data_IF_789038729662
#
_entry.id   IF_789038729662
#
_cell.length_a   1.000
_cell.length_b   1.000
_cell.length_c   1.000
_cell.angle_alpha   90.00
_cell.angle_beta   90.00
_cell.angle_gamma   90.00
#
_symmetry.space_group_name_H-M   'P 1'
#
loop_
_entity.id
_entity.type
_entity.pdbx_description
1 polymer ?
#
# COMPACT_ATOMS: atom_id res chain seq x y z
N UNK A 1 -10.26 36.36 -2.96
CA UNK A 1 -9.24 37.12 -2.95
C UNK A 1 -8.89 37.91 -4.90
N UNK A 2 -8.97 38.87 -5.33
CA UNK A 2 -8.95 39.55 -6.28
C UNK A 2 -7.64 39.86 -6.81
N UNK A 3 -7.00 38.52 -7.45
CA UNK A 3 -5.57 38.72 -7.89
C UNK A 3 -5.73 40.02 -9.26
N UNK A 4 -4.79 41.29 -8.91
CA UNK A 4 -4.45 42.26 -9.61
C UNK A 4 -4.52 41.50 -11.21
N UNK A 5 -5.29 42.01 -11.91
CA UNK A 5 -5.02 41.84 -13.67
C UNK A 5 -3.62 42.52 -13.88
N UNK A 6 -3.38 43.37 -13.68
CA UNK A 6 -2.04 44.12 -14.60
C UNK A 6 -0.77 44.28 -12.76
N UNK A 7 0.06 44.30 -13.74
CA UNK A 7 1.75 44.01 -12.72
C UNK A 7 1.46 45.80 -11.81
N UNK A 8 0.89 46.58 -12.40
CA UNK A 8 0.71 48.29 -11.93
C UNK A 8 0.72 47.99 -10.33
N UNK A 9 -0.86 47.23 -10.42
CA UNK A 9 -1.42 47.14 -9.27
C UNK A 9 -1.11 46.35 -8.42
N UNK A 10 -0.24 45.73 -8.84
CA UNK A 10 0.90 44.36 -8.01
C UNK A 10 2.11 45.24 -6.95
N UNK A 11 2.49 45.90 -7.81
CA UNK A 11 3.64 46.28 -7.45
C UNK A 11 3.93 48.11 -7.29
N UNK A 12 2.77 48.86 -7.28
CA UNK A 12 2.54 50.02 -7.24
C UNK A 12 3.29 50.76 -7.94
N UNK A 13 4.46 50.32 -8.54
CA UNK A 13 5.13 51.27 -9.82
C UNK A 13 4.65 51.13 -11.00
N UNK A 14 4.82 52.52 -12.22
CA UNK A 14 4.65 52.78 -13.08
C UNK A 14 5.56 51.69 -14.10
N UNK A 15 5.24 51.35 -15.14
CA UNK A 15 5.68 50.44 -16.38
C UNK A 15 7.09 51.14 -16.40
N UNK A 16 7.13 52.29 -17.21
CA UNK A 16 8.30 52.82 -17.74
C UNK A 16 9.72 53.03 -16.33
N UNK A 17 8.87 53.07 -15.18
CA UNK A 17 10.08 53.41 -13.87
C UNK A 17 10.41 51.70 -13.40
N UNK A 18 9.66 50.55 -14.08
CA UNK A 18 9.95 49.13 -13.49
C UNK A 18 11.19 48.93 -15.03
N UNK A 19 10.83 49.18 -15.90
CA UNK A 19 11.73 48.94 -16.83
C UNK A 19 12.87 49.15 -16.54
N UNK A 20 13.44 50.54 -16.31
CA UNK A 20 14.43 51.45 -15.74
C UNK A 20 15.38 50.83 -14.69
N UNK A 21 14.38 50.26 -13.82
CA UNK A 21 14.75 49.85 -12.80
C UNK A 21 15.22 48.09 -13.16
N UNK A 22 14.55 47.38 -13.93
CA UNK A 22 15.27 46.13 -14.41
C UNK A 22 16.48 46.45 -15.41
N UNK A 23 16.62 47.35 -16.01
CA UNK A 23 17.94 47.82 -17.13
C UNK A 23 18.95 47.85 -16.21
N UNK A 24 18.97 48.88 -15.13
CA UNK A 24 20.00 49.27 -14.22
C UNK A 24 20.68 48.01 -13.54
N UNK A 25 19.23 46.97 -13.35
CA UNK A 25 19.87 45.73 -12.44
C UNK A 25 20.48 45.11 -13.50
N UNK A 26 20.24 44.51 -14.97
CA UNK A 26 20.83 44.11 -15.45
C UNK A 26 22.37 44.46 -16.07
N UNK A 27 22.38 46.02 -15.98
CA UNK A 27 23.30 46.18 -16.64
C UNK A 27 24.44 46.11 -14.84
N UNK A 28 24.34 46.07 -13.89
CA UNK A 28 24.60 45.77 -12.85
C UNK A 28 25.18 44.62 -12.36
N UNK A 29 24.16 43.54 -13.21
CA UNK A 29 24.90 41.94 -13.11
C UNK A 29 25.98 41.64 -14.27
N UNK A 30 25.81 42.36 -15.14
CA UNK A 30 26.51 42.57 -16.55
C UNK A 30 28.27 43.08 -16.45
N UNK A 31 28.16 44.22 -15.49
CA UNK A 31 29.27 44.91 -15.22
C UNK A 31 30.07 43.90 -14.23
N UNK A 32 29.06 43.14 -13.37
CA UNK A 32 29.91 42.38 -12.25
C UNK A 32 29.98 43.26 -10.78
N UNK A 33 29.31 44.54 -10.75
CA UNK A 33 29.56 45.92 -9.57
C UNK A 33 29.19 44.80 -8.31
N UNK A 34 27.88 44.14 -8.35
CA UNK A 34 27.74 43.84 -7.00
C UNK A 34 28.04 42.30 -7.16
N UNK A 35 29.07 41.90 -6.30
CA UNK A 35 29.49 40.49 -5.41
C UNK A 35 28.42 39.13 -5.73
N UNK A 36 27.80 39.96 -4.64
CA UNK A 36 26.00 39.13 -4.15
C UNK A 36 25.33 38.92 -5.60
N UNK A 37 24.99 39.68 -6.40
CA UNK A 37 24.09 39.18 -7.56
C UNK A 37 25.15 38.84 -9.19
N UNK A 38 26.06 38.50 -8.34
CA UNK A 38 26.86 37.41 -9.69
C UNK A 38 26.11 35.77 -9.27
N UNK A 39 25.53 35.07 -10.33
CA UNK A 39 25.03 33.86 -10.02
C UNK A 39 26.13 33.18 -9.72
N UNK A 40 26.49 32.19 -8.58
CA UNK A 40 27.23 31.45 -8.89
C UNK A 40 27.32 30.66 -9.30
N UNK A 41 28.30 30.74 -10.43
CA UNK A 41 28.49 29.79 -11.37
C UNK A 41 28.91 28.38 -10.94
N UNK A 42 28.85 27.91 -9.73
CA UNK A 42 29.25 26.37 -9.13
C UNK A 42 27.63 26.05 -8.54
N UNK A 43 26.47 27.27 -9.03
CA UNK A 43 25.64 26.86 -8.11
C UNK A 43 24.27 25.85 -9.54
N UNK A 44 24.52 26.66 -10.66
CA UNK A 44 24.01 25.67 -11.31
C UNK A 44 24.74 24.31 -12.31
N UNK A 45 25.91 24.16 -11.65
CA UNK A 45 26.35 22.35 -11.72
C UNK A 45 26.12 21.71 -10.87
N UNK A 46 25.23 21.72 -10.18
CA UNK A 46 23.83 20.63 -10.22
C UNK A 46 23.98 20.04 -11.37
N UNK A 47 24.16 19.22 -11.87
CA UNK A 47 23.82 18.09 -12.44
C UNK A 47 22.91 17.58 -12.86
N UNK A 48 22.02 17.61 -13.34
CA UNK A 48 20.38 16.91 -13.20
C UNK A 48 20.72 15.79 -12.13
N UNK A 49 20.61 15.92 -11.22
CA UNK A 49 20.97 14.46 -10.58
C UNK A 49 20.27 13.68 -10.89
N UNK A 50 20.97 12.76 -11.56
CA UNK A 50 20.44 11.51 -12.04
C UNK A 50 19.66 10.73 -11.45
N UNK A 51 18.61 10.53 -12.30
CA UNK A 51 17.33 9.52 -11.51
C UNK A 51 18.06 8.34 -11.08
N UNK A 52 19.50 8.01 -11.39
CA UNK A 52 19.77 6.49 -10.82
C UNK A 52 20.53 7.17 -9.65
N UNK A 53 20.77 8.11 -9.50
CA UNK A 53 21.81 8.92 -7.80
C UNK A 53 20.35 9.22 -6.98
N UNK A 54 19.63 9.72 -7.35
CA UNK A 54 18.25 9.77 -6.84
C UNK A 54 17.37 8.49 -6.05
N UNK A 55 17.58 7.58 -6.89
CA UNK A 55 17.07 6.11 -6.65
C UNK A 55 17.70 5.49 -5.77
N UNK A 56 19.38 5.75 -5.66
CA UNK A 56 20.08 5.02 -4.42
C UNK A 56 20.26 5.91 -3.61
N UNK A 57 19.65 7.47 -3.60
CA UNK A 57 20.22 8.40 -2.43
C UNK A 57 18.64 8.14 -1.50
N UNK A 58 17.24 7.86 -2.26
CA UNK A 58 16.41 7.45 -1.49
C UNK A 58 16.42 6.76 -0.27
N UNK A 59 15.56 7.35 1.25
CA UNK A 59 15.86 6.63 2.17
C UNK A 59 14.93 5.40 2.21
N UNK A 60 15.01 4.54 2.81
CA UNK A 60 13.95 3.18 2.79
C UNK A 60 12.22 3.82 3.35
N UNK A 61 12.31 4.65 4.52
CA UNK A 61 11.67 5.77 4.24
C UNK A 61 10.30 5.61 3.64
N UNK A 62 11.39 6.90 2.80
CA UNK A 62 10.72 7.72 1.39
C UNK A 62 9.85 6.49 0.48
N UNK A 63 10.91 5.59 0.35
CA UNK A 63 10.09 4.30 -0.94
C UNK A 63 9.08 3.71 -0.20
N UNK A 64 9.16 3.76 1.54
CA UNK A 64 7.63 3.33 1.89
C UNK A 64 6.65 4.00 1.67
N UNK A 65 7.09 5.30 2.13
CA UNK A 65 5.44 6.38 1.81
C UNK A 65 5.05 6.54 1.04
N UNK A 66 6.24 6.13 0.08
CA UNK A 66 5.40 6.08 -2.11
C UNK A 66 4.86 5.26 -2.16
N UNK A 67 4.90 4.14 -1.24
CA UNK A 67 3.98 2.45 -1.74
C UNK A 67 2.75 2.81 -0.93
N UNK A 68 2.32 3.54 -0.20
CA UNK A 68 1.30 3.67 1.09
C UNK A 68 1.03 5.07 0.79
N UNK A 69 1.23 6.07 -0.10
CA UNK A 69 0.80 7.67 -0.39
C UNK A 69 -0.12 7.25 -1.13
N UNK A 70 -1.27 8.52 0.03
CA UNK A 70 -2.31 8.48 -0.36
C UNK A 70 -2.91 9.70 -0.90
N UNK A 71 -2.14 9.99 -1.40
CA UNK A 71 -2.12 11.70 -2.45
C UNK A 71 -2.87 11.45 -3.40
N UNK A 72 -3.97 12.26 -3.77
CA UNK A 72 -4.61 12.35 -4.81
C UNK A 72 -3.78 12.64 -6.04
N UNK A 73 -2.86 13.70 -6.34
CA UNK A 73 -2.02 13.31 -7.43
C UNK A 73 -1.21 12.73 -7.74
N UNK A 74 -0.94 11.29 -7.10
CA UNK A 74 0.52 10.47 -7.14
C UNK A 74 -0.82 8.88 -7.01
N UNK A 75 -2.30 9.46 -6.82
CA UNK A 75 -2.77 8.41 -6.89
C UNK A 75 -2.96 6.93 -7.73
N UNK A 76 -2.64 7.77 -9.05
CA UNK A 76 -2.63 7.53 -10.80
C UNK A 76 -1.62 6.91 -10.81
N UNK A 77 -0.43 6.67 -10.24
CA UNK A 77 0.88 6.05 -10.66
C UNK A 77 0.86 4.79 -10.08
N UNK A 78 1.56 3.69 -10.52
CA UNK A 78 1.29 2.30 -10.70
C UNK A 78 1.99 1.88 -9.31
N UNK A 79 2.90 2.30 -8.77
CA UNK A 79 3.34 1.78 -7.37
C UNK A 79 2.19 1.69 -6.33
N UNK A 80 1.79 3.18 -6.21
CA UNK A 80 0.75 2.93 -5.16
C UNK A 80 -0.68 2.56 -5.71
N UNK A 81 -1.38 2.05 -6.88
CA UNK A 81 -1.69 1.18 -7.28
C UNK A 81 -1.28 0.01 -6.82
N UNK A 82 -0.15 -0.78 -7.14
CA UNK A 82 -0.11 -1.76 -6.12
C UNK A 82 -0.02 -1.71 -4.50
N UNK A 83 0.25 -0.95 -3.89
CA UNK A 83 0.16 -0.58 -2.73
C UNK A 83 -1.24 -0.52 -2.33
N UNK A 84 -2.12 0.19 -3.09
CA UNK A 84 -3.99 -0.17 -2.72
C UNK A 84 -4.17 -1.31 -3.16
N UNK A 85 -3.69 -2.05 -3.90
CA UNK A 85 -4.57 -3.41 -4.58
C UNK A 85 -4.06 -4.82 -3.39
N UNK A 86 -2.78 -4.04 -2.81
CA UNK A 86 -2.76 -5.36 -1.91
C UNK A 86 -3.24 -4.49 -0.03
N UNK A 87 -3.66 -3.85 -0.06
CA UNK A 87 -4.56 -3.42 0.81
C UNK A 87 -5.99 -3.78 0.57
N UNK A 88 -6.74 -3.45 -0.44
CA UNK A 88 -7.75 -4.03 -0.72
C UNK A 88 -8.24 -5.78 -1.19
N UNK A 89 -7.51 -6.27 -1.71
CA UNK A 89 -7.55 -7.83 -2.35
C UNK A 89 -7.86 -8.44 -0.75
N UNK A 90 -6.93 -8.18 0.31
CA UNK A 90 -7.04 -9.30 1.39
C UNK A 90 -8.56 -9.28 2.27
N UNK A 91 -9.08 -7.98 2.05
CA UNK A 91 -10.22 -7.73 2.94
C UNK A 91 -11.63 -8.04 1.84
N UNK A 92 -11.49 -7.96 0.70
CA UNK A 92 -12.41 -8.76 -0.43
C UNK A 92 -12.48 -10.70 -0.36
N UNK A 93 -11.05 -11.04 -0.60
CA UNK A 93 -10.40 -12.13 -0.21
C UNK A 93 -11.35 -13.08 0.89
N UNK A 94 -10.69 -12.25 2.17
CA UNK A 94 -11.82 -12.43 3.40
C UNK A 94 -12.77 -12.37 3.92
N UNK A 95 -13.48 -11.37 3.40
CA UNK A 95 -15.38 -11.55 2.90
C UNK A 95 -15.58 -13.01 1.90
N UNK A 96 -15.48 -12.54 1.24
CA UNK A 96 -15.86 -13.97 0.24
C UNK A 96 -15.73 -15.16 0.99
N UNK A 97 -14.29 -16.00 1.26
CA UNK A 97 -14.23 -16.72 1.89
C UNK A 97 -15.12 -17.07 3.40
N UNK A 98 -14.79 -15.74 4.01
CA UNK A 98 -16.33 -15.67 5.36
C UNK A 98 -17.56 -15.75 5.24
N UNK A 99 -17.98 -15.55 3.98
CA UNK A 99 -19.21 -15.95 3.51
C UNK A 99 -19.73 -17.06 2.79
N UNK A 100 -18.58 -17.97 2.15
CA UNK A 100 -18.74 -18.97 1.53
C UNK A 100 -18.61 -20.16 3.22
N UNK A 101 -17.54 -19.84 3.63
CA UNK A 101 -17.42 -20.59 5.20
C UNK A 101 -18.64 -20.05 5.84
N UNK A 102 -19.10 -19.34 6.17
CA UNK A 102 -20.11 -19.20 6.83
C UNK A 102 -21.65 -19.69 7.05
N UNK A 103 -21.83 -20.01 5.61
CA UNK A 103 -22.92 -20.48 4.61
C UNK A 103 -23.21 -22.01 4.30
N UNK A 104 -21.88 -22.43 4.79
CA UNK A 104 -21.37 -23.91 4.81
C UNK A 104 -21.49 -24.85 6.45
N UNK A 105 -21.15 -23.57 7.05
CA UNK A 105 -21.92 -23.84 8.56
C UNK A 105 -23.05 -23.72 9.05
N UNK A 106 -23.53 -22.93 8.63
CA UNK A 106 -25.30 -22.93 8.85
C UNK A 106 -26.10 -24.23 7.97
N UNK A 107 -25.55 -24.66 7.20
CA UNK A 107 -26.20 -26.19 7.02
C UNK A 107 -25.73 -27.13 7.80
N UNK A 108 -24.02 -26.98 8.30
CA UNK A 108 -23.87 -28.47 9.38
C UNK A 108 -24.61 -27.61 10.94
N UNK A 109 -24.50 -26.47 11.23
CA UNK A 109 -25.33 -26.23 12.64
C UNK A 109 -27.01 -26.74 12.60
N UNK A 110 -27.72 -26.90 11.76
CA UNK A 110 -29.20 -27.36 11.50
C UNK A 110 -28.97 -28.73 11.77
N UNK A 111 -28.32 -29.45 11.33
CA UNK A 111 -27.87 -30.77 11.50
C UNK A 111 -27.86 -31.05 12.81
N UNK A 112 -27.12 -30.52 13.85
CA UNK A 112 -26.54 -30.18 14.96
C UNK A 112 -27.93 -29.86 15.82
N UNK A 113 -28.54 -29.17 15.54
CA UNK A 113 -29.90 -28.71 16.18
C UNK A 113 -30.67 -29.45 15.92
N UNK A 114 -31.07 -30.45 14.96
CA UNK A 114 -32.21 -31.03 14.95
C UNK A 114 -31.47 -32.79 16.01
N UNK A 115 -30.34 -32.61 16.03
CA UNK A 115 -30.05 -33.64 16.82
C UNK A 115 -29.99 -33.37 18.12
N UNK A 116 -29.98 -32.17 18.11
CA UNK A 116 -29.83 -31.77 19.75
C UNK A 116 -31.06 -31.27 20.45
N UNK A 117 -32.10 -31.15 19.66
CA UNK A 117 -33.57 -31.11 19.66
C UNK A 117 -34.44 -32.11 19.45
N UNK A 118 -34.35 -33.31 19.20
CA UNK A 118 -34.77 -34.42 18.85
C UNK A 118 -36.17 -35.02 19.23
N UNK A 119 -35.55 -34.55 20.89
CA UNK A 119 -36.85 -34.65 22.17
C UNK A 119 -37.49 -33.33 22.68
N UNK A 120 -37.13 -32.27 22.31
CA UNK A 120 -37.46 -31.20 22.66
C UNK A 120 -38.74 -30.50 22.04
N UNK A 121 -40.07 -30.30 23.04
CA UNK A 121 -41.51 -30.27 22.12
C UNK A 121 -41.75 -28.80 22.28
N UNK A 122 -41.64 -28.49 21.00
CA UNK A 122 -41.78 -26.96 20.70
C UNK A 122 -43.68 -26.43 20.93
N UNK A 123 -43.51 -25.96 21.75
CA UNK A 123 -45.01 -24.93 21.86
C UNK A 123 -45.77 -25.09 20.60
N UNK A 124 -45.12 -24.43 19.43
CA UNK A 124 -45.68 -24.46 17.95
C UNK A 124 -44.60 -24.44 17.17
N UNK A 125 -45.08 -25.08 15.31
CA UNK A 125 -44.59 -25.08 14.75
C UNK A 125 -43.44 -23.80 14.14
N UNK A 126 -43.92 -22.36 14.24
CA UNK A 126 -43.22 -21.42 14.34
C UNK A 126 -42.48 -21.06 15.18
N UNK A 127 -42.55 -21.67 16.30
CA UNK A 127 -41.15 -21.18 16.73
C UNK A 127 -40.14 -22.40 17.39
N UNK A 128 -40.60 -23.53 16.48
CA UNK A 128 -39.66 -24.52 16.46
C UNK A 128 -38.69 -23.81 15.16
N UNK A 129 -39.81 -23.49 14.29
CA UNK A 129 -38.65 -23.04 12.43
C UNK A 129 -37.73 -21.49 12.95
N UNK A 130 -38.01 -20.56 14.17
CA UNK A 130 -37.55 -19.71 14.50
C UNK A 130 -36.11 -19.69 15.05
N UNK A 131 -36.64 -20.85 16.01
CA UNK A 131 -35.47 -21.12 17.01
C UNK A 131 -34.69 -22.23 15.89
N UNK A 132 -34.45 -22.85 15.38
CA UNK A 132 -33.56 -23.18 14.51
C UNK A 132 -32.84 -22.35 13.29
N UNK A 133 -33.80 -21.17 12.83
CA UNK A 133 -32.63 -20.54 12.27
C UNK A 133 -32.00 -19.25 12.55
N UNK A 134 -32.48 -19.46 13.74
CA UNK A 134 -31.47 -17.87 14.77
C UNK A 134 -30.51 -19.19 15.14
N UNK A 135 -30.65 -20.13 15.02
CA UNK A 135 -29.26 -21.47 15.95
C UNK A 135 -28.45 -21.00 14.54
N UNK A 136 -29.14 -21.23 13.20
CA UNK A 136 -27.85 -21.70 12.45
C UNK A 136 -27.21 -20.35 12.01
N UNK A 137 -28.20 -19.03 11.72
CA UNK A 137 -27.76 -17.91 11.65
C UNK A 137 -26.59 -17.54 12.18
N UNK A 138 -26.86 -17.30 13.95
CA UNK A 138 -25.98 -17.08 14.82
C UNK A 138 -24.56 -17.80 14.34
N UNK A 139 -24.76 -19.31 14.57
CA UNK A 139 -23.51 -20.29 14.17
C UNK A 139 -22.96 -20.21 13.05
N UNK A 140 -23.62 -19.62 12.05
CA UNK A 140 -22.94 -19.12 10.54
C UNK A 140 -22.16 -18.03 10.90
N UNK A 141 -22.81 -17.19 10.82
CA UNK A 141 -22.12 -15.43 11.10
C UNK A 141 -20.49 -15.21 12.34
N UNK A 142 -20.75 -16.05 13.34
CA UNK A 142 -19.54 -16.07 14.32
C UNK A 142 -18.67 -16.75 13.43
N UNK A 143 -18.75 -18.06 13.01
CA UNK A 143 -17.58 -18.62 12.56
C UNK A 143 -16.98 -18.07 11.36
N UNK A 144 -17.99 -17.53 10.24
CA UNK A 144 -17.37 -16.61 8.89
C UNK A 144 -16.86 -15.58 9.55
N UNK A 145 -17.49 -14.72 10.63
CA UNK A 145 -16.38 -13.36 10.92
C UNK A 145 -15.40 -14.47 11.47
N UNK A 146 -15.12 -15.19 12.27
CA UNK A 146 -13.73 -15.45 12.70
C UNK A 146 -13.03 -16.46 12.16
N UNK A 147 -13.25 -17.18 11.02
CA UNK A 147 -12.39 -17.43 9.43
C UNK A 147 -12.01 -16.37 8.56
N UNK A 148 -13.34 -15.20 8.76
CA UNK A 148 -12.61 -14.26 7.30
C UNK A 148 -11.86 -13.20 7.87
N UNK A 149 -11.70 -12.89 9.42
CA UNK A 149 -10.54 -12.44 10.11
C UNK A 149 -9.51 -12.88 9.94
N UNK A 150 -9.23 -14.16 10.60
CA UNK A 150 -8.15 -15.08 9.67
C UNK A 150 -7.85 -14.79 8.69
N UNK A 151 -8.19 -14.64 7.44
CA UNK A 151 -7.96 -15.14 6.34
C UNK A 151 -7.74 -13.54 5.86
N UNK A 152 -8.16 -12.82 6.03
CA UNK A 152 -7.82 -11.47 6.06
C UNK A 152 -6.56 -10.91 6.80
N UNK A 153 -5.96 -10.85 8.11
CA UNK A 153 -4.72 -11.30 8.31
C UNK A 153 -3.58 -11.76 7.86
N UNK A 154 -3.98 -12.92 7.56
CA UNK A 154 -3.08 -13.91 6.67
C UNK A 154 -2.63 -13.49 5.21
N UNK A 155 -4.02 -13.48 4.61
CA UNK A 155 -3.64 -12.93 3.27
C UNK A 155 -3.34 -11.09 3.04
N UNK A 156 -3.92 -10.59 3.71
CA UNK A 156 -2.98 -9.22 4.23
C UNK A 156 -1.62 -9.26 4.19
N UNK A 157 -0.74 -9.80 5.20
CA UNK A 157 0.52 -10.08 5.64
C UNK A 157 1.25 -10.62 4.47
N UNK A 158 0.77 -12.00 3.81
CA UNK A 158 1.78 -12.18 2.89
C UNK A 158 1.23 -11.34 1.01
N UNK A 159 1.00 -10.28 1.27
CA UNK A 159 0.70 -9.51 0.30
C UNK A 159 1.71 -7.91 0.66
N UNK A 160 1.55 -7.55 2.04
CA UNK A 160 1.65 -6.13 2.10
C UNK A 160 3.09 -6.24 2.96
N UNK A 161 3.87 -7.38 3.55
CA UNK A 161 4.63 -7.76 4.03
C UNK A 161 5.91 -7.86 2.98
N UNK A 162 5.89 -8.90 1.94
CA UNK A 162 6.89 -8.92 0.61
C UNK A 162 7.36 -7.16 0.00
N UNK A 163 5.76 -6.59 0.16
CA UNK A 163 6.04 -5.35 -0.99
C UNK A 163 6.98 -4.65 0.27
N UNK A 164 6.35 -4.44 1.50
CA UNK A 164 7.34 -3.93 2.34
C UNK A 164 8.81 -4.06 2.46
N UNK A 165 9.23 -4.95 2.44
CA UNK A 165 10.43 -5.97 1.74
C UNK A 165 11.45 -5.35 0.74
N UNK A 166 10.90 -5.07 -0.07
CA UNK A 166 10.83 -4.88 -1.59
C UNK A 166 11.37 -2.83 -1.51
N UNK A 167 9.89 -2.22 -0.75
CA UNK A 167 10.66 -0.90 -0.76
C UNK A 167 11.44 -0.83 0.31
N UNK A 168 11.93 -1.48 1.14
CA UNK A 168 12.98 -0.87 2.34
C UNK A 168 14.22 -1.64 1.62
N UNK A 169 14.68 -2.38 0.87
CA UNK A 169 15.67 -2.72 0.01
C UNK A 169 15.93 -1.92 -1.22
N UNK A 170 14.92 -1.03 -1.83
CA UNK A 170 14.91 -0.70 -2.95
C UNK A 170 14.45 -1.61 -4.27
N UNK A 171 14.96 -2.96 -3.84
CA UNK A 171 15.11 -3.65 -5.20
C UNK A 171 14.17 -4.98 -4.69
N UNK A 172 13.74 -5.48 -5.74
CA UNK A 172 12.71 -6.65 -6.25
C UNK A 172 13.54 -7.99 -6.08
N UNK A 173 13.34 -9.38 -4.87
CA UNK A 173 14.16 -10.25 -4.58
C UNK A 173 13.20 -10.86 -4.36
N UNK A 174 13.24 -12.30 -4.55
CA UNK A 174 12.36 -13.62 -4.70
C UNK A 174 12.17 -14.11 -3.07
N UNK A 175 13.20 -13.79 -2.52
CA UNK A 175 13.18 -14.27 -0.86
C UNK A 175 12.80 -13.62 0.37
N UNK A 176 12.43 -12.01 -0.38
CA UNK A 176 11.73 -11.47 0.61
C UNK A 176 9.57 -11.62 0.45
N UNK A 177 9.72 -12.80 -0.23
CA UNK A 177 8.46 -13.19 -0.35
C UNK A 177 8.47 -14.73 0.69
N UNK A 178 10.19 -15.23 0.61
CA UNK A 178 9.56 -16.22 1.61
C UNK A 178 9.53 -15.73 2.99
N UNK A 179 10.00 -14.43 3.33
CA UNK A 179 10.59 -14.17 4.38
C UNK A 179 8.81 -13.29 5.00
N UNK A 180 8.55 -12.92 4.36
CA UNK A 180 6.93 -12.27 4.65
C UNK A 180 6.19 -13.11 4.57
N UNK A 181 6.04 -14.09 3.67
CA UNK A 181 4.95 -15.29 4.24
C UNK A 181 5.47 -16.19 5.28
N UNK A 182 6.99 -16.13 5.45
CA UNK A 182 7.28 -16.99 7.27
C UNK A 182 6.60 -16.20 8.40
N UNK A 183 7.06 -14.76 8.26
CA UNK A 183 6.81 -13.72 9.12
C UNK A 183 5.20 -13.74 9.55
N UNK A 184 4.59 -13.36 8.06
CA UNK A 184 3.35 -13.67 8.33
C UNK A 184 2.61 -14.79 9.03
N UNK A 185 3.03 -15.82 8.15
CA UNK A 185 2.36 -17.49 9.08
C UNK A 185 2.83 -17.21 10.82
N UNK A 186 3.88 -17.36 11.38
CA UNK A 186 4.82 -16.91 12.34
C UNK A 186 3.78 -15.64 13.33
N UNK A 187 3.42 -14.94 13.07
CA UNK A 187 2.62 -13.89 13.73
C UNK A 187 1.21 -14.22 13.74
N UNK A 188 0.59 -15.06 12.83
CA UNK A 188 -0.88 -15.97 13.20
C UNK A 188 -0.81 -16.91 14.25
N UNK A 189 0.35 -17.44 14.16
CA UNK A 189 0.25 -18.23 15.33
C UNK A 189 0.91 -18.17 17.23
N UNK A 190 0.94 -16.59 17.05
CA UNK A 190 1.85 -15.51 18.20
C UNK A 190 1.05 -16.41 19.52
N UNK A 191 -0.30 -16.34 19.57
CA UNK A 191 -1.08 -16.97 20.65
C UNK A 191 -1.16 -18.48 20.90
N UNK A 192 -0.31 -19.44 20.19
CA UNK A 192 -0.28 -20.91 20.27
C UNK A 192 0.81 -20.75 20.86
N UNK A 193 2.13 -20.23 21.08
CA UNK A 193 3.15 -20.22 21.53
C UNK A 193 4.43 -20.28 20.71
N UNK A 194 5.44 -20.17 21.51
CA UNK A 194 7.04 -19.77 20.28
C UNK A 194 7.05 -21.38 19.20
N UNK A 195 7.10 -22.37 19.97
CA UNK A 195 7.55 -23.42 19.16
C UNK A 195 6.40 -23.43 17.89
N UNK A 196 5.60 -23.22 18.28
CA UNK A 196 4.30 -23.25 16.80
C UNK A 196 4.64 -22.35 15.74
N UNK A 197 5.06 -21.46 16.49
CA UNK A 197 5.11 -19.75 15.70
C UNK A 197 6.14 -20.04 14.79
N UNK A 198 7.52 -20.66 15.12
CA UNK A 198 8.55 -21.12 14.49
C UNK A 198 8.33 -22.19 13.13
N UNK A 199 7.75 -23.00 13.85
CA UNK A 199 7.34 -24.39 12.74
C UNK A 199 6.47 -23.44 11.51
N UNK A 200 5.11 -22.60 11.94
CA UNK A 200 4.40 -21.88 11.33
C UNK A 200 5.39 -21.27 9.90
N UNK A 201 6.32 -20.77 10.65
CA UNK A 201 7.04 -19.68 9.77
C UNK A 201 8.00 -19.97 9.07
N UNK A 202 8.61 -21.63 9.66
CA UNK A 202 9.17 -22.22 8.34
C UNK A 202 8.38 -23.23 7.33
N UNK A 203 7.16 -23.35 8.03
CA UNK A 203 6.03 -24.24 6.98
C UNK A 203 5.66 -23.01 5.86
N UNK A 204 5.52 -21.82 6.39
CA UNK A 204 5.11 -20.87 5.85
C UNK A 204 5.85 -19.90 4.12
N UNK A 205 7.21 -19.88 4.84
CA UNK A 205 8.34 -19.54 3.99
C UNK A 205 8.25 -20.72 2.33
N UNK A 206 8.51 -21.70 2.85
CA UNK A 206 8.13 -22.59 1.35
C UNK A 206 6.99 -21.93 0.41
N UNK A 207 5.83 -22.00 0.29
CA UNK A 207 5.07 -21.94 -0.63
C UNK A 207 5.35 -20.29 -0.69
N UNK A 208 6.02 -19.35 -0.04
CA UNK A 208 6.83 -17.88 -0.01
C UNK A 208 7.58 -18.01 -1.32
N UNK A 209 8.36 -19.17 -0.65
CA UNK A 209 9.78 -19.20 -2.03
C UNK A 209 8.96 -19.33 -3.44
N UNK A 210 8.01 -20.42 -3.78
CA UNK A 210 6.89 -20.59 -4.83
C UNK A 210 6.22 -19.56 -5.34
N UNK A 211 6.20 -18.52 -4.51
CA UNK A 211 5.32 -17.36 -4.78
C UNK A 211 6.13 -16.01 -5.15
N UNK A 212 7.63 -16.11 -4.18
CA UNK A 212 8.36 -15.31 -5.10
C UNK A 212 9.23 -15.71 -6.41
N UNK A 213 9.47 -16.91 -6.54
CA UNK A 213 9.80 -16.90 -7.83
C UNK A 213 8.78 -16.71 -8.88
N UNK A 214 7.49 -16.67 -8.94
CA UNK A 214 6.65 -16.85 -9.67
C UNK A 214 6.65 -15.38 -9.74
N UNK A 215 6.67 -14.57 -8.60
CA UNK A 215 6.10 -12.79 -8.73
C UNK A 215 7.56 -12.20 -9.64
N UNK A 216 9.09 -12.84 -9.61
CA UNK A 216 9.71 -12.58 -9.98
C UNK A 216 10.03 -12.71 -11.60
N UNK A 217 9.28 -14.06 -11.87
CA UNK A 217 9.44 -14.15 -13.28
C UNK A 217 8.16 -13.25 -14.32
N UNK A 218 7.09 -12.78 -13.09
CA UNK A 218 6.05 -12.12 -13.73
C UNK A 218 6.17 -10.53 -13.60
N UNK A 219 7.26 -9.66 -13.02
CA UNK A 219 8.03 -8.77 -12.84
C UNK A 219 8.72 -8.27 -13.87
N UNK A 220 9.65 -9.27 -14.55
CA UNK A 220 10.94 -9.68 -15.39
C UNK A 220 10.04 -9.55 -16.69
N UNK A 221 9.22 -10.27 -17.03
CA UNK A 221 8.36 -10.55 -18.40
C UNK A 221 7.82 -9.18 -18.33
N UNK A 222 7.38 -8.17 -16.76
CA UNK A 222 6.51 -6.80 -17.36
C UNK A 222 6.98 -5.58 -17.86
N UNK A 223 8.31 -6.40 -17.02
CA UNK A 223 9.63 -5.01 -16.78
C UNK A 223 8.73 -3.88 -15.64
N UNK A 224 8.31 -4.31 -14.58
CA UNK A 224 7.78 -4.01 -13.36
C UNK A 224 8.38 -4.28 -11.97
N UNK A 225 9.54 -4.28 -12.34
CA UNK A 225 10.89 -3.94 -11.06
C UNK A 225 9.93 -3.08 -10.08
N UNK A 226 10.16 -3.40 -8.72
CA UNK A 226 10.40 -2.02 -7.72
C UNK A 226 10.89 -0.97 -8.04
N UNK A 227 12.33 -1.39 -9.09
CA UNK A 227 13.07 -0.23 -9.15
C UNK A 227 12.76 0.39 -10.37
N UNK A 228 12.29 0.05 -11.21
CA UNK A 228 11.09 0.64 -12.53
C UNK A 228 10.07 1.44 -12.11
N UNK A 229 9.34 0.84 -11.17
CA UNK A 229 8.31 1.04 -10.51
C UNK A 229 8.29 2.72 -9.73
N UNK A 230 9.15 2.37 -9.22
CA UNK A 230 10.38 4.06 -7.92
C UNK A 230 10.87 5.06 -8.85
N UNK A 231 11.34 4.38 -9.80
CA UNK A 231 12.20 5.24 -11.18
C UNK A 231 11.17 6.15 -11.54
N UNK A 232 9.78 5.39 -12.04
CA UNK A 232 8.84 6.38 -12.47
C UNK A 232 8.22 7.30 -11.88
N UNK A 233 8.16 6.67 -10.22
CA UNK A 233 7.78 7.75 -9.07
C UNK A 233 8.45 8.88 -9.11
N UNK A 234 9.73 8.71 -9.48
CA UNK A 234 10.54 10.03 -9.02
C UNK A 234 10.72 10.97 -9.76
N UNK A 235 10.92 10.13 -11.14
CA UNK A 235 10.32 11.51 -12.38
C UNK A 235 8.42 11.89 -12.31
N UNK A 236 7.59 11.40 -11.95
CA UNK A 236 6.60 12.32 -12.03
C UNK A 236 6.05 13.18 -10.96
N UNK A 237 7.18 13.00 -9.39
CA UNK A 237 7.43 13.72 -8.69
C UNK A 237 8.00 15.31 -8.93
N UNK A 238 9.24 15.00 -9.59
CA UNK A 238 10.47 15.82 -10.15
C UNK A 238 8.84 17.11 -11.02
N UNK A 239 7.99 16.42 -11.72
CA UNK A 239 6.95 17.45 -12.58
C UNK A 239 6.31 18.14 -12.00
N UNK A 240 5.86 17.78 -10.45
CA UNK A 240 5.21 18.53 -9.50
C UNK A 240 5.96 19.86 -9.02
#
# INVERSE_FOLDING_TARGET
MNIPDTDEDLLAINTEKLDSILEDRDEAINNQTVPELIPDKRDHSSKPVSLTDRLYSSTAYDRILAVFSTDPVLSDQELNKVGRRARKIPVYLGISIGMITGVMRAFVSYDEFLRANKYTIFANHKMATRHSLDHCILRGIIFGISVGSKVTLLTGGYYTLPLLFSAVQGKTSYWEHAAGWGITSSLYCLNRGFKRMLIAGMIGSVPGLLTGVLSMLACRMSNSTFEELYAKHLNETQKI
#
